data_IF_044797409731
#
_entry.id   IF_044797409731
#
_cell.length_a   1.000
_cell.length_b   1.000
_cell.length_c   1.000
_cell.angle_alpha   90.00
_cell.angle_beta   90.00
_cell.angle_gamma   90.00
#
_symmetry.space_group_name_H-M   'P 1'
#
loop_
_entity.id
_entity.type
_entity.pdbx_description
1 polymer ?
#
# COMPACT_ATOMS: atom_id res chain seq x y z
N UNK A 1 28.35 -18.95 -19.59
CA UNK A 1 28.04 -19.05 -18.20
C UNK A 1 28.52 -17.72 -16.75
N UNK A 2 29.84 -17.49 -16.92
CA UNK A 2 29.90 -16.56 -16.48
C UNK A 2 28.99 -15.14 -16.47
N UNK A 3 28.86 -14.74 -17.69
CA UNK A 3 28.13 -13.54 -18.18
C UNK A 3 26.72 -13.45 -17.94
N UNK A 4 26.08 -14.64 -18.02
CA UNK A 4 24.85 -14.80 -18.04
C UNK A 4 24.36 -14.84 -16.98
N UNK A 5 25.28 -15.30 -15.34
CA UNK A 5 24.87 -15.10 -14.06
C UNK A 5 25.26 -14.25 -13.40
N UNK A 6 26.00 -13.04 -14.36
CA UNK A 6 26.02 -11.79 -13.55
C UNK A 6 24.64 -11.05 -14.07
N UNK A 7 24.11 -11.02 -15.25
CA UNK A 7 23.27 -10.58 -16.07
C UNK A 7 21.85 -10.97 -14.99
N UNK A 8 22.00 -12.31 -14.66
CA UNK A 8 20.64 -13.15 -14.01
C UNK A 8 20.68 -12.48 -12.59
N UNK A 9 22.12 -12.19 -11.41
CA UNK A 9 21.93 -11.18 -10.41
C UNK A 9 21.95 -9.84 -10.38
N UNK A 10 22.38 -9.22 -11.57
CA UNK A 10 21.64 -7.93 -11.79
C UNK A 10 20.31 -7.40 -12.10
N UNK A 11 19.88 -8.52 -12.85
CA UNK A 11 17.89 -8.60 -13.21
C UNK A 11 17.52 -8.50 -11.75
N UNK A 12 18.38 -9.53 -10.91
CA UNK A 12 17.44 -10.13 -9.88
C UNK A 12 17.52 -8.36 -8.72
N UNK A 13 18.46 -7.57 -8.59
CA UNK A 13 18.40 -6.70 -8.31
C UNK A 13 18.08 -5.59 -8.66
N UNK A 14 17.42 -5.22 -9.61
CA UNK A 14 16.77 -4.07 -10.48
C UNK A 14 15.06 -4.08 -9.81
N UNK A 15 14.49 -5.81 -9.69
CA UNK A 15 13.15 -6.12 -9.23
C UNK A 15 12.09 -5.30 -7.99
N UNK A 16 13.31 -5.04 -7.07
CA UNK A 16 13.19 -4.77 -5.77
C UNK A 16 12.39 -3.32 -5.21
N UNK A 17 11.90 -2.92 -6.61
CA UNK A 17 11.53 -1.34 -6.14
C UNK A 17 10.03 -0.97 -6.15
N UNK A 18 9.59 -0.63 -4.77
CA UNK A 18 7.99 -0.66 -4.71
C UNK A 18 7.70 0.64 -4.78
N UNK A 19 6.85 0.89 -5.42
CA UNK A 19 5.69 1.82 -6.54
C UNK A 19 5.79 2.78 -5.79
N UNK A 20 6.08 4.26 -6.49
CA UNK A 20 6.24 5.50 -5.93
C UNK A 20 4.76 5.69 -4.79
N UNK A 21 3.84 5.59 -5.81
CA UNK A 21 2.24 5.26 -4.66
C UNK A 21 2.12 4.57 -3.58
N UNK A 22 2.99 3.50 -3.09
CA UNK A 22 3.13 2.70 -1.99
C UNK A 22 4.22 3.02 -0.91
N UNK A 23 5.25 4.07 -1.69
CA UNK A 23 6.09 4.38 -0.73
C UNK A 23 6.13 5.02 0.48
N UNK A 24 6.83 4.72 1.64
CA UNK A 24 6.77 4.92 2.82
C UNK A 24 8.01 4.83 3.82
N UNK A 25 8.14 5.83 4.77
CA UNK A 25 9.06 5.12 5.96
C UNK A 25 8.19 4.93 7.56
N UNK A 26 7.10 5.11 7.50
CA UNK A 26 6.56 5.33 8.53
C UNK A 26 4.96 5.08 8.51
N UNK A 27 4.43 4.57 9.31
CA UNK A 27 2.95 3.86 9.58
C UNK A 27 2.06 5.54 8.81
N UNK A 28 2.46 6.70 9.29
CA UNK A 28 2.20 8.23 9.25
C UNK A 28 1.86 8.23 7.76
N UNK A 29 2.54 7.39 7.02
CA UNK A 29 2.84 8.21 5.65
C UNK A 29 2.20 7.45 4.82
N UNK A 30 1.52 6.69 4.99
CA UNK A 30 0.07 6.08 4.45
C UNK A 30 -1.17 6.27 4.68
N UNK A 31 -2.11 6.11 3.80
CA UNK A 31 -3.70 6.60 3.43
C UNK A 31 -4.03 5.23 3.24
N UNK A 32 -5.77 5.48 3.21
CA UNK A 32 -6.06 4.79 2.46
C UNK A 32 -6.49 5.16 0.50
N UNK A 33 -6.68 4.49 0.14
CA UNK A 33 -6.48 4.53 -1.33
C UNK A 33 -7.60 4.36 -2.06
N UNK A 34 -8.77 4.04 -1.30
CA UNK A 34 -10.50 4.82 -1.83
C UNK A 34 -10.93 5.27 -0.53
N UNK A 35 -11.63 6.35 -0.70
CA UNK A 35 -12.19 7.04 0.22
C UNK A 35 -13.38 6.12 1.45
N UNK A 36 -14.21 5.34 0.79
CA UNK A 36 -14.68 3.95 1.49
C UNK A 36 -13.82 3.00 1.68
N UNK A 37 -14.50 2.23 2.21
CA UNK A 37 -14.33 0.54 2.75
C UNK A 37 -12.73 0.38 1.86
N UNK A 38 -11.69 0.97 2.17
CA UNK A 38 -10.44 1.09 1.70
C UNK A 38 -10.28 -0.61 2.26
N UNK A 39 -9.81 -1.31 1.17
CA UNK A 39 -9.12 -2.60 0.97
C UNK A 39 -7.17 -2.33 0.51
N UNK A 40 -7.50 -1.42 0.48
CA UNK A 40 -5.81 -1.30 -0.21
C UNK A 40 -5.38 -0.10 0.45
N UNK A 41 -4.22 0.53 0.80
CA UNK A 41 -3.56 2.13 1.07
C UNK A 41 -2.32 2.72 0.31
N UNK A 42 -2.40 3.60 0.19
CA UNK A 42 -1.08 4.37 -0.64
C UNK A 42 -0.44 5.10 -0.12
N UNK A 43 0.41 6.14 0.02
CA UNK A 43 0.93 7.44 0.26
C UNK A 43 0.15 8.32 0.10
N UNK A 44 0.83 9.44 1.32
CA UNK A 44 -0.45 10.61 1.70
C UNK A 44 -0.04 11.06 -0.17
N UNK A 45 0.88 11.40 -0.70
CA UNK A 45 1.10 12.30 -1.87
C UNK A 45 -0.28 11.62 -3.08
N UNK A 46 -0.48 10.88 -3.12
CA UNK A 46 -1.03 9.94 -4.08
C UNK A 46 -2.62 9.72 -3.70
N UNK A 47 -3.27 10.48 -2.34
CA UNK A 47 -4.29 10.38 -1.48
C UNK A 47 -5.54 10.56 -2.70
N UNK A 48 -6.53 9.95 -2.76
CA UNK A 48 -7.66 10.02 -2.91
C UNK A 48 -8.34 11.70 -2.51
N UNK A 49 -9.07 12.04 -3.29
CA UNK A 49 -9.89 13.11 -3.12
C UNK A 49 -11.66 12.71 -2.09
N UNK A 50 -11.29 13.37 -0.90
CA UNK A 50 -12.66 12.30 -0.32
C UNK A 50 -13.68 13.78 -0.12
N UNK A 51 -13.68 14.60 -0.63
CA UNK A 51 -14.51 16.02 -0.40
C UNK A 51 -16.16 15.16 -0.81
N UNK A 52 -16.65 15.79 -0.07
CA UNK A 52 -18.13 15.48 -0.23
C UNK A 52 -18.66 14.19 -1.06
N UNK A 53 -17.90 12.86 -0.66
CA UNK A 53 -18.24 11.15 -0.60
C UNK A 53 -19.03 11.23 0.47
N UNK A 54 -19.74 10.25 0.42
CA UNK A 54 -20.62 9.91 1.67
C UNK A 54 -20.63 8.55 1.22
N UNK A 55 -20.27 7.61 2.12
CA UNK A 55 -20.20 6.34 2.90
C UNK A 55 -20.83 5.96 3.55
N UNK A 56 -21.20 4.48 3.63
CA UNK A 56 -22.49 3.70 4.10
C UNK A 56 -21.98 3.97 5.36
N UNK A 57 -22.77 3.45 6.19
CA UNK A 57 -22.19 3.03 7.92
C UNK A 57 -22.04 1.43 7.98
N UNK A 58 -21.87 0.77 6.62
CA UNK A 58 -20.99 -0.55 7.09
C UNK A 58 -20.17 -0.84 7.14
N UNK A 59 -20.13 -2.08 8.40
CA UNK A 59 -18.78 -2.53 8.38
C UNK A 59 -18.20 -3.55 7.29
N UNK A 60 -17.15 -3.06 6.14
CA UNK A 60 -16.92 -4.68 5.28
C UNK A 60 -15.57 -5.23 5.57
N UNK A 61 -15.89 -6.60 5.93
CA UNK A 61 -14.88 -7.68 5.71
C UNK A 61 -14.01 -7.14 4.98
N UNK A 62 -12.88 -7.66 4.82
CA UNK A 62 -11.34 -7.62 4.03
C UNK A 62 -11.40 -6.06 3.85
N UNK A 63 -11.30 -5.15 4.80
CA UNK A 63 -10.80 -3.31 4.43
C UNK A 63 -10.65 -2.92 6.30
N UNK A 64 -10.19 -2.11 6.19
CA UNK A 64 -9.50 -1.24 7.32
C UNK A 64 -11.09 -0.94 8.06
N UNK A 65 -12.25 -1.28 7.93
CA UNK A 65 -13.29 -0.72 8.91
C UNK A 65 -13.70 -1.25 9.58
N UNK A 66 -14.42 -0.71 10.86
CA UNK A 66 -14.38 -0.98 12.47
C UNK A 66 -13.11 -2.06 12.92
N UNK A 67 -12.38 -2.11 12.73
CA UNK A 67 -11.04 -2.84 13.15
C UNK A 67 -10.63 -4.09 12.35
N UNK A 68 -11.53 -4.41 11.09
CA UNK A 68 -10.92 -5.57 10.41
C UNK A 68 -9.56 -4.82 9.80
N UNK A 69 -9.04 -4.15 9.84
CA UNK A 69 -7.61 -3.97 9.16
C UNK A 69 -6.78 -2.80 9.64
N UNK A 70 -5.59 -2.58 9.58
CA UNK A 70 -5.13 -1.19 10.06
C UNK A 70 -4.03 -1.21 8.76
N UNK A 71 -3.64 0.14 8.65
CA UNK A 71 -2.84 0.57 7.63
C UNK A 71 -1.08 0.75 8.15
N UNK A 72 -0.17 -0.11 7.61
CA UNK A 72 1.20 -0.32 7.50
C UNK A 72 2.10 0.17 6.93
N UNK A 73 3.34 0.68 6.70
CA UNK A 73 4.34 0.67 6.49
C UNK A 73 5.56 -0.35 6.43
N UNK A 74 5.64 -1.21 5.23
CA UNK A 74 5.99 -2.43 5.33
C UNK A 74 7.04 -3.20 4.42
N UNK A 75 8.28 -3.00 4.97
CA UNK A 75 9.60 -2.92 3.96
C UNK A 75 9.32 -1.80 3.23
N UNK A 76 8.97 -0.57 3.37
CA UNK A 76 8.67 0.69 2.32
C UNK A 76 7.88 0.49 1.46
N UNK A 77 6.71 -0.09 2.00
CA UNK A 77 5.35 -0.23 0.88
C UNK A 77 3.97 0.10 2.15
N UNK A 78 3.43 1.20 1.70
CA UNK A 78 2.23 1.07 2.32
C UNK A 78 1.52 -0.37 2.22
N UNK A 79 1.00 -1.02 2.82
CA UNK A 79 -0.12 -2.50 2.63
C UNK A 79 -1.13 -2.20 4.07
N UNK A 80 -2.51 -2.69 3.19
CA UNK A 80 -3.33 -2.66 4.47
C UNK A 80 -3.12 -4.49 5.18
N UNK A 81 -3.01 -4.10 6.61
CA UNK A 81 -3.04 -5.52 7.45
C UNK A 81 -4.33 -6.18 8.22
N UNK A 82 -4.84 -6.93 7.27
CA UNK A 82 -6.44 -7.47 7.98
C UNK A 82 -5.62 -8.43 9.42
N UNK A 83 -6.84 -8.24 10.12
CA UNK A 83 -6.79 -8.86 11.60
C UNK A 83 -7.92 -10.20 10.96
#
# INVERSE_FOLDING_TARGET
>A
MKLQIMILIVCLFIVACVPAEKQCSTDTDCVKATCCHASSSVNKEFAPECQGQICTLECVEGTTDCGYGDIKCISGSCEVVLK
#
